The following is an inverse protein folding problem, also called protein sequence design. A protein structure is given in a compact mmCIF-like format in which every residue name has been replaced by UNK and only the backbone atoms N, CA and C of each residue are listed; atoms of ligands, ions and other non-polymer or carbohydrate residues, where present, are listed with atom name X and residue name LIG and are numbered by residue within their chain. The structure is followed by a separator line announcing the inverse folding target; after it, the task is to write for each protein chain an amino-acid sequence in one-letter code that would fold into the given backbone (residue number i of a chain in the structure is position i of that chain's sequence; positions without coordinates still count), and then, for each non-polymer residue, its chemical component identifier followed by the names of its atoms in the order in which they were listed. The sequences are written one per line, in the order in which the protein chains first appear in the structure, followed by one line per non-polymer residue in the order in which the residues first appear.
data_IF_607498348783
#
_entry.id   IF_607498348783
#
_cell.length_a   1.000
_cell.length_b   1.000
_cell.length_c   1.000
_cell.angle_alpha   90.00
_cell.angle_beta   90.00
_cell.angle_gamma   90.00
#
_symmetry.space_group_name_H-M   'P 1'
#
loop_
_entity.id
_entity.type
_entity.pdbx_description
1 polymer ?
#
# COMPACT_ATOMS: atom_id res chain seq x y z
N UNK A 1 2.30 -48.21 -9.01
CA UNK A 1 0.83 -49.28 -8.76
C UNK A 1 1.56 -49.41 -7.32
N UNK A 2 0.48 -48.10 -6.00
CA UNK A 2 0.49 -48.96 -4.73
C UNK A 2 -0.40 -49.61 -4.83
N UNK A 3 0.48 -50.92 -3.99
CA UNK A 3 -0.93 -52.16 -3.71
C UNK A 3 -1.52 -51.87 -2.09
N UNK A 4 -2.85 -51.69 -2.33
CA UNK A 4 -3.46 -50.93 -1.28
C UNK A 4 -3.80 -52.29 -0.43
N UNK A 5 -3.64 -52.30 0.86
CA UNK A 5 -3.89 -54.09 1.44
C UNK A 5 -5.51 -53.77 1.63
N UNK A 6 -5.96 -54.77 1.56
CA UNK A 6 -7.61 -55.00 2.11
C UNK A 6 -7.56 -54.48 3.16
N UNK A 7 -8.09 -53.61 3.36
CA UNK A 7 -8.91 -52.92 4.93
C UNK A 7 -9.81 -54.20 5.34
N UNK A 8 -9.87 -54.95 6.36
CA UNK A 8 -10.75 -55.78 6.88
C UNK A 8 -11.97 -54.73 7.55
N UNK A 9 -12.95 -55.41 7.24
CA UNK A 9 -14.43 -54.59 7.75
C UNK A 9 -14.18 -54.20 8.99
N UNK A 10 -13.64 -55.06 9.76
CA UNK A 10 -12.99 -54.72 11.66
C UNK A 10 -12.46 -53.45 11.65
N UNK A 11 -11.48 -53.45 10.81
CA UNK A 11 -10.48 -52.35 10.74
C UNK A 11 -11.24 -50.82 10.25
N UNK A 12 -11.80 -51.22 9.27
CA UNK A 12 -12.86 -49.65 8.73
C UNK A 12 -14.25 -49.50 9.52
N UNK A 13 -14.89 -50.33 10.52
CA UNK A 13 -15.73 -50.08 11.79
C UNK A 13 -14.78 -49.28 12.76
N UNK A 14 -13.60 -49.97 13.00
CA UNK A 14 -12.66 -49.20 14.09
C UNK A 14 -13.01 -47.60 13.70
N UNK A 15 -12.10 -47.31 12.52
CA UNK A 15 -12.17 -46.09 12.59
C UNK A 15 -12.99 -45.47 12.44
N UNK A 16 -14.35 -45.83 11.82
CA UNK A 16 -15.89 -45.22 11.96
C UNK A 16 -16.30 -44.95 13.95
N UNK A 17 -15.60 -45.87 14.04
CA UNK A 17 -16.26 -45.71 15.97
C UNK A 17 -15.08 -44.95 16.11
N UNK A 18 -14.25 -44.41 16.52
CA UNK A 18 -13.29 -43.66 16.40
C UNK A 18 -13.47 -42.29 16.75
N UNK A 19 -13.38 -42.00 15.26
CA UNK A 19 -13.72 -40.91 14.26
C UNK A 19 -15.35 -40.48 14.94
N UNK A 20 -16.15 -41.12 15.27
CA UNK A 20 -17.14 -40.48 15.66
C UNK A 20 -17.40 -40.29 17.17
N UNK A 21 -16.11 -40.35 17.95
CA UNK A 21 -15.92 -40.26 19.42
C UNK A 21 -14.68 -39.02 19.36
N UNK A 22 -14.00 -38.91 18.73
CA UNK A 22 -12.94 -37.96 18.75
C UNK A 22 -13.42 -36.46 17.79
N UNK A 23 -13.27 -36.91 16.37
CA UNK A 23 -14.04 -35.50 15.38
C UNK A 23 -14.79 -34.46 16.27
N UNK A 24 -15.60 -34.57 16.85
CA UNK A 24 -16.52 -33.68 17.57
C UNK A 24 -15.63 -32.65 18.26
N UNK A 25 -15.42 -33.38 19.13
CA UNK A 25 -14.03 -32.69 20.36
C UNK A 25 -13.04 -32.08 19.52
N UNK A 26 -12.47 -32.31 18.36
CA UNK A 26 -11.31 -32.15 17.65
C UNK A 26 -12.22 -30.52 16.82
N UNK A 27 -13.35 -30.92 16.35
CA UNK A 27 -14.21 -29.78 15.29
C UNK A 27 -13.91 -28.77 16.52
N UNK A 28 -15.00 -28.84 17.67
CA UNK A 28 -15.07 -27.93 18.70
C UNK A 28 -13.86 -26.87 18.74
N UNK A 29 -12.66 -27.59 18.69
CA UNK A 29 -11.51 -26.92 19.25
C UNK A 29 -10.76 -26.16 18.09
N UNK A 30 -10.90 -26.65 16.98
CA UNK A 30 -10.60 -25.81 15.93
C UNK A 30 -11.70 -24.89 15.65
N UNK A 31 -12.54 -24.71 15.77
CA UNK A 31 -13.79 -24.05 15.28
C UNK A 31 -14.19 -23.17 16.77
N UNK A 32 -12.95 -22.94 17.84
CA UNK A 32 -14.02 -22.72 18.84
C UNK A 32 -15.21 -22.72 19.58
N UNK A 33 -15.56 -23.91 19.65
CA UNK A 33 -16.88 -24.43 19.76
C UNK A 33 -18.37 -24.12 18.81
N UNK A 34 -17.72 -23.32 17.18
CA UNK A 34 -18.79 -22.86 16.57
C UNK A 34 -18.90 -24.07 14.98
N UNK A 35 -18.45 -25.23 14.87
CA UNK A 35 -18.19 -25.98 14.25
C UNK A 35 -18.84 -27.40 14.96
N UNK A 36 -20.68 -28.26 14.73
CA UNK A 36 -21.10 -29.05 15.61
C UNK A 36 -20.79 -30.42 14.56
N UNK A 37 -20.50 -31.56 14.43
CA UNK A 37 -20.24 -32.49 13.55
C UNK A 37 -21.28 -33.67 14.10
N UNK A 38 -22.42 -33.84 13.02
CA UNK A 38 -23.26 -34.91 13.21
C UNK A 38 -22.64 -36.42 13.37
N UNK A 39 -23.16 -37.36 13.86
CA UNK A 39 -22.91 -38.48 13.68
C UNK A 39 -22.44 -38.84 11.77
N UNK A 40 -23.17 -38.30 11.20
CA UNK A 40 -23.59 -38.89 9.44
C UNK A 40 -21.88 -38.62 9.26
N UNK A 41 -21.88 -36.72 9.25
CA UNK A 41 -20.80 -36.10 9.07
C UNK A 41 -19.59 -36.82 9.45
N UNK A 42 -19.71 -36.98 10.93
CA UNK A 42 -17.77 -37.90 11.59
C UNK A 42 -17.78 -39.02 10.26
N UNK A 43 -18.76 -39.75 10.39
CA UNK A 43 -18.70 -41.41 9.21
C UNK A 43 -18.27 -40.52 7.72
N UNK A 44 -18.49 -39.49 7.46
CA UNK A 44 -18.17 -38.54 6.00
C UNK A 44 -16.35 -38.26 5.98
N UNK A 45 -16.04 -37.85 7.40
CA UNK A 45 -14.69 -37.31 7.72
C UNK A 45 -13.77 -38.68 8.59
N UNK A 46 -14.70 -39.69 7.77
CA UNK A 46 -13.70 -40.96 8.62
C UNK A 46 -12.05 -41.00 7.99
N UNK A 47 -12.31 -40.82 6.56
CA UNK A 47 -10.96 -40.54 6.20
C UNK A 47 -9.64 -39.70 6.48
N UNK A 48 -10.71 -38.02 7.53
CA UNK A 48 -9.31 -37.52 7.82
C UNK A 48 -8.67 -38.15 9.48
N UNK A 49 -10.12 -38.73 10.37
CA UNK A 49 -9.44 -39.41 11.47
C UNK A 49 -8.40 -40.27 10.90
N UNK A 50 -8.71 -40.99 10.15
CA UNK A 50 -7.94 -42.31 9.47
C UNK A 50 -6.02 -42.03 9.20
N UNK A 51 -5.96 -40.70 8.63
CA UNK A 51 -4.95 -40.07 7.94
C UNK A 51 -4.37 -39.20 9.47
N UNK A 52 -5.19 -38.93 10.23
CA UNK A 52 -4.34 -37.77 11.41
C UNK A 52 -4.18 -38.74 12.43
N UNK A 53 -4.40 -39.94 12.31
CA UNK A 53 -4.19 -41.00 13.40
C UNK A 53 -3.01 -41.40 13.05
N UNK A 54 -2.58 -41.81 11.85
CA UNK A 54 -0.67 -42.61 11.59
C UNK A 54 0.09 -41.46 11.25
N UNK A 55 -0.09 -39.90 11.92
CA UNK A 55 0.55 -38.55 11.55
C UNK A 55 0.88 -38.30 12.93
N UNK A 56 2.39 -38.05 13.47
CA UNK A 56 2.95 -37.82 14.67
C UNK A 56 2.42 -36.68 15.27
N UNK A 57 1.71 -35.82 14.82
CA UNK A 57 1.15 -34.90 15.47
C UNK A 57 -0.21 -35.12 16.16
N UNK A 58 -0.51 -36.62 15.53
CA UNK A 58 -1.96 -36.55 16.30
C UNK A 58 -2.33 -37.18 18.45
N UNK A 59 -1.04 -37.83 18.75
CA UNK A 59 -0.72 -38.03 19.92
C UNK A 59 -0.98 -36.86 20.50
N UNK A 60 -0.47 -35.60 20.46
CA UNK A 60 -0.55 -34.55 21.00
C UNK A 60 -1.76 -33.88 21.20
N UNK A 61 -2.50 -34.04 19.97
CA UNK A 61 -3.98 -33.42 19.53
C UNK A 61 -4.70 -34.40 20.45
N UNK A 62 -4.74 -35.52 20.43
CA UNK A 62 -5.24 -36.54 21.14
C UNK A 62 -5.63 -36.61 22.82
N UNK A 63 -4.27 -35.91 23.16
CA UNK A 63 -3.73 -35.95 24.60
C UNK A 63 -4.81 -33.95 24.92
N UNK A 64 -4.50 -32.91 23.95
CA UNK A 64 -5.06 -32.43 24.13
C UNK A 64 -6.80 -32.03 23.95
N UNK A 65 -7.62 -32.97 23.56
CA UNK A 65 -8.97 -32.88 23.28
C UNK A 65 -9.91 -32.35 24.39
N UNK A 66 -9.18 -33.03 25.99
CA UNK A 66 -9.88 -32.96 26.94
C UNK A 66 -9.66 -31.63 27.46
N UNK A 67 -8.87 -30.79 27.18
CA UNK A 67 -8.42 -29.50 27.25
C UNK A 67 -8.23 -28.68 27.03
N UNK A 68 -9.36 -27.46 27.32
CA UNK A 68 -9.52 -26.53 26.47
C UNK A 68 -8.13 -25.21 26.20
N UNK A 69 -7.56 -25.45 27.85
CA UNK A 69 -6.67 -24.43 27.83
C UNK A 69 -5.09 -24.96 26.94
N UNK A 70 -5.66 -25.91 26.32
CA UNK A 70 -3.87 -26.62 25.87
C UNK A 70 -4.18 -26.19 24.21
N UNK A 71 -5.13 -25.19 24.07
CA UNK A 71 -5.16 -24.88 22.52
C UNK A 71 -5.15 -23.45 22.45
N UNK A 72 -4.41 -22.44 21.54
CA UNK A 72 -4.32 -23.00 20.23
C UNK A 72 -2.89 -23.94 20.35
N UNK A 73 -2.00 -24.02 21.63
CA UNK A 73 -0.52 -24.69 21.53
C UNK A 73 -0.25 -25.88 21.24
N UNK A 74 -1.36 -26.65 21.44
CA UNK A 74 -1.42 -28.12 20.90
C UNK A 74 -1.66 -28.09 19.95
N UNK A 75 -2.00 -27.48 18.83
CA UNK A 75 -2.59 -27.57 17.28
C UNK A 75 -0.57 -26.93 16.78
N UNK A 76 -0.21 -26.18 17.41
CA UNK A 76 1.08 -25.64 17.08
C UNK A 76 2.24 -26.59 16.98
N UNK A 77 2.20 -27.40 17.83
CA UNK A 77 2.92 -28.44 18.35
C UNK A 77 3.16 -29.69 17.80
N UNK A 78 1.44 -29.98 17.18
CA UNK A 78 1.06 -31.03 16.22
C UNK A 78 1.76 -30.51 15.13
N UNK A 79 1.37 -29.78 14.41
CA UNK A 79 1.66 -29.21 13.10
C UNK A 79 3.75 -29.14 12.85
N UNK A 80 3.99 -28.60 13.87
CA UNK A 80 5.41 -28.92 14.49
C UNK A 80 5.87 -30.05 14.14
N UNK A 81 5.25 -31.16 14.48
CA UNK A 81 5.58 -32.67 14.73
C UNK A 81 5.45 -33.22 13.32
N UNK A 82 4.80 -32.58 12.27
CA UNK A 82 4.46 -32.56 11.04
C UNK A 82 2.80 -33.73 10.75
N UNK A 83 2.77 -33.39 9.57
CA UNK A 83 1.52 -33.79 8.74
C UNK A 83 1.20 -34.59 7.59
N UNK A 84 0.95 -35.55 6.80
CA UNK A 84 0.88 -35.97 6.20
C UNK A 84 0.07 -35.09 5.30
N UNK A 85 0.93 -34.73 3.86
CA UNK A 85 0.00 -34.29 2.50
C UNK A 85 -1.88 -34.86 2.78
N UNK A 86 -2.02 -35.95 2.94
CA UNK A 86 -3.18 -36.11 2.82
C UNK A 86 -4.37 -35.51 3.85
N UNK A 87 -3.43 -35.70 5.29
CA UNK A 87 -4.03 -35.07 6.40
C UNK A 87 -4.37 -33.70 6.21
N UNK A 88 -2.96 -33.20 5.42
CA UNK A 88 -3.27 -31.38 5.57
C UNK A 88 -3.94 -30.70 4.12
N UNK A 89 -4.66 -31.87 3.22
CA UNK A 89 -5.43 -31.65 2.79
C UNK A 89 -7.12 -32.10 2.60
N UNK A 90 -7.42 -33.17 4.60
CA UNK A 90 -8.30 -32.58 5.23
C UNK A 90 -8.76 -31.61 5.86
N UNK A 91 -7.52 -31.17 6.40
CA UNK A 91 -7.21 -29.94 7.15
C UNK A 91 -7.35 -28.77 6.61
N UNK A 92 -6.77 -28.52 5.06
CA UNK A 92 -6.93 -27.25 4.71
C UNK A 92 -8.84 -27.29 4.09
N UNK A 93 -9.62 -28.59 3.97
CA UNK A 93 -10.84 -28.40 3.88
C UNK A 93 -11.97 -27.77 4.67
N UNK A 94 -11.57 -28.66 6.21
CA UNK A 94 -11.81 -28.20 7.59
C UNK A 94 -11.72 -26.81 7.93
N UNK A 95 -10.07 -26.04 7.59
CA UNK A 95 -10.22 -24.80 7.94
C UNK A 95 -11.26 -23.93 7.16
N UNK A 96 -11.07 -24.22 5.87
CA UNK A 96 -11.66 -23.46 5.10
C UNK A 96 -13.53 -22.99 5.33
N UNK A 97 -13.91 -24.45 5.41
CA UNK A 97 -15.41 -24.72 6.31
C UNK A 97 -15.47 -23.45 6.98
N UNK A 98 -14.63 -23.66 8.07
CA UNK A 98 -14.35 -23.07 9.33
C UNK A 98 -14.43 -21.41 9.10
N UNK A 99 -13.42 -21.20 8.19
CA UNK A 99 -13.16 -19.48 7.54
C UNK A 99 -14.70 -19.27 7.03
N UNK A 100 -15.28 -19.78 6.20
CA UNK A 100 -16.19 -19.05 5.57
C UNK A 100 -17.77 -19.23 6.59
N UNK A 101 -17.92 -20.17 7.59
CA UNK A 101 -18.88 -19.95 8.52
C UNK A 101 -18.64 -18.87 9.35
N UNK A 102 -17.26 -18.65 9.74
CA UNK A 102 -16.61 -17.79 10.66
C UNK A 102 -17.05 -16.38 10.16
N UNK A 103 -17.17 -16.08 8.74
CA UNK A 103 -17.29 -14.94 7.68
C UNK A 103 -18.72 -14.79 7.64
N UNK A 104 -19.57 -15.58 7.47
CA UNK A 104 -20.93 -15.28 7.66
C UNK A 104 -21.16 -15.13 9.11
N UNK A 105 -21.03 -15.38 9.91
CA UNK A 105 -21.26 -14.67 11.44
C UNK A 105 -20.64 -13.93 11.84
N UNK A 106 -19.94 -12.90 10.77
CA UNK A 106 -18.69 -11.84 11.30
C UNK A 106 -17.87 -11.92 12.25
N UNK A 107 -17.07 -13.47 12.67
CA UNK A 107 -16.64 -13.31 13.42
C UNK A 107 -14.95 -13.46 12.68
N UNK A 108 -14.09 -11.93 12.61
CA UNK A 108 -13.37 -12.18 12.11
C UNK A 108 -12.01 -12.37 12.71
N UNK A 109 -12.31 -12.64 13.67
CA UNK A 109 -11.37 -12.83 14.97
C UNK A 109 -10.97 -14.62 14.66
N UNK A 110 -12.04 -15.35 14.86
CA UNK A 110 -12.00 -16.73 14.36
C UNK A 110 -11.47 -17.06 12.57
N UNK A 111 -11.55 -15.97 12.26
CA UNK A 111 -11.65 -16.45 10.72
C UNK A 111 -10.47 -15.63 10.58
N UNK A 112 -9.92 -14.78 10.72
CA UNK A 112 -8.76 -14.28 10.87
C UNK A 112 -7.41 -15.43 11.34
N UNK A 113 -7.65 -16.55 12.74
CA UNK A 113 -6.77 -17.46 13.07
C UNK A 113 -6.81 -18.63 11.81
N UNK A 114 -8.15 -18.86 11.64
CA UNK A 114 -8.08 -20.19 10.71
C UNK A 114 -7.74 -19.96 9.29
N UNK A 115 -7.80 -18.33 8.75
CA UNK A 115 -7.38 -18.58 6.80
C UNK A 115 -5.83 -18.64 7.17
N UNK A 116 -5.13 -18.63 8.13
CA UNK A 116 -3.42 -18.72 7.78
C UNK A 116 -3.23 -20.71 7.88
N UNK A 117 -4.08 -20.89 8.68
CA UNK A 117 -3.92 -22.13 9.00
C UNK A 117 -4.91 -23.06 7.80
N UNK A 118 -5.69 -22.68 7.12
CA UNK A 118 -6.07 -23.33 5.76
C UNK A 118 -5.23 -23.03 4.34
N UNK A 119 -4.48 -21.85 4.20
CA UNK A 119 -3.89 -21.51 3.39
C UNK A 119 -2.67 -22.32 3.51
N UNK A 120 -2.28 -22.26 4.81
CA UNK A 120 -0.73 -23.45 4.86
C UNK A 120 -0.74 -24.88 4.24
N UNK A 121 -2.30 -25.35 4.82
CA UNK A 121 -2.88 -26.64 4.93
C UNK A 121 -3.26 -26.95 3.38
N UNK A 122 -3.62 -26.16 2.65
CA UNK A 122 -3.65 -26.41 1.15
C UNK A 122 -2.12 -26.16 0.54
N UNK A 123 -1.01 -25.94 0.67
CA UNK A 123 0.38 -25.74 0.23
C UNK A 123 0.85 -27.05 0.25
N UNK A 124 0.83 -27.68 2.09
CA UNK A 124 1.21 -29.05 1.97
C UNK A 124 0.88 -30.04 1.52
N UNK A 125 -0.21 -29.99 1.47
CA UNK A 125 -1.63 -31.00 0.74
C UNK A 125 -0.76 -31.12 -0.59
N UNK A 126 -0.01 -29.75 -1.35
CA UNK A 126 -0.13 -30.06 -2.72
C UNK A 126 1.39 -30.43 -2.88
N UNK A 127 2.18 -30.65 -2.03
CA UNK A 127 3.30 -31.63 -2.03
C UNK A 127 3.54 -32.75 -2.70
N UNK A 128 2.92 -32.79 -3.75
CA UNK A 128 3.21 -34.33 -4.27
C UNK A 128 1.73 -35.28 -4.11
N UNK A 129 1.08 -35.03 -3.17
CA UNK A 129 -0.37 -35.99 -2.76
C UNK A 129 -1.20 -35.31 -3.66
N UNK A 130 -1.45 -34.13 -3.73
CA UNK A 130 -2.68 -32.99 -4.37
C UNK A 130 -2.85 -33.59 -5.91
N UNK A 131 -1.78 -34.08 -6.78
CA UNK A 131 -1.64 -34.18 -8.27
C UNK A 131 -2.07 -35.74 -8.68
N UNK A 132 -1.77 -36.27 -7.80
CA UNK A 132 -1.93 -38.08 -7.41
C UNK A 132 -3.39 -37.88 -7.23
N UNK A 133 -3.92 -37.68 -6.91
CA UNK A 133 -5.23 -37.30 -5.87
C UNK A 133 -6.37 -36.95 -6.94
N UNK A 134 -6.16 -35.34 -7.37
CA UNK A 134 -6.58 -35.26 -8.37
C UNK A 134 -6.87 -36.19 -9.95
N UNK A 135 -5.60 -36.81 -10.26
CA UNK A 135 -5.17 -38.29 -11.21
C UNK A 135 -6.16 -39.50 -11.30
N UNK A 136 -6.61 -39.49 -10.00
CA UNK A 136 -7.43 -40.59 -9.50
C UNK A 136 -8.72 -40.37 -9.69
N UNK A 137 -9.17 -38.98 -9.13
CA UNK A 137 -10.68 -38.70 -9.16
C UNK A 137 -10.82 -38.20 -10.59
N UNK A 138 -10.24 -37.80 -11.27
CA UNK A 138 -10.38 -37.37 -12.69
C UNK A 138 -9.49 -38.30 -13.63
N UNK A 139 -9.48 -39.48 -13.88
CA UNK A 139 -8.73 -40.24 -14.58
C UNK A 139 -8.43 -39.79 -16.28
N UNK A 140 -9.64 -39.14 -16.72
CA UNK A 140 -9.53 -38.52 -18.30
C UNK A 140 -9.31 -36.97 -18.46
N UNK A 141 -8.87 -36.41 -17.12
CA UNK A 141 -8.16 -35.12 -16.81
C UNK A 141 -6.98 -35.55 -17.44
N UNK A 142 -6.77 -33.98 -18.86
CA UNK A 142 -5.54 -33.70 -19.01
C UNK A 142 -4.53 -33.28 -17.74
N UNK A 143 -2.71 -33.24 -17.91
CA UNK A 143 -2.22 -32.91 -17.07
C UNK A 143 -2.36 -31.76 -16.80
N UNK A 144 -2.50 -30.79 -18.11
CA UNK A 144 -2.95 -29.57 -17.90
C UNK A 144 -4.16 -29.35 -17.16
N UNK A 145 -5.21 -29.63 -17.15
CA UNK A 145 -6.02 -29.44 -16.42
C UNK A 145 -6.07 -30.00 -15.12
N UNK A 146 -5.50 -30.62 -14.85
CA UNK A 146 -5.13 -30.83 -13.24
C UNK A 146 -4.29 -30.01 -13.04
N UNK A 147 -3.24 -29.11 -13.43
CA UNK A 147 -2.61 -28.27 -13.34
C UNK A 147 -3.19 -26.95 -12.82
N UNK A 148 -4.25 -26.80 -14.01
CA UNK A 148 -5.64 -25.67 -13.97
C UNK A 148 -6.18 -25.64 -12.41
N UNK A 149 -6.76 -27.03 -12.07
CA UNK A 149 -7.16 -27.05 -11.12
C UNK A 149 -6.62 -27.12 -9.94
N UNK A 150 -5.74 -26.86 -9.67
CA UNK A 150 -4.54 -26.85 -8.23
C UNK A 150 -4.20 -25.35 -7.83
N UNK A 151 -3.71 -25.06 -9.51
CA UNK A 151 -3.89 -23.60 -9.47
C UNK A 151 -5.17 -22.32 -9.04
N UNK A 152 -6.39 -22.99 -9.07
CA UNK A 152 -7.46 -21.78 -8.70
C UNK A 152 -7.78 -23.10 -7.55
N UNK A 153 -7.64 -23.77 -7.22
CA UNK A 153 -7.80 -24.16 -5.77
C UNK A 153 -8.12 -23.17 -4.71
N UNK A 154 -7.21 -22.31 -4.32
CA UNK A 154 -7.47 -21.34 -3.24
C UNK A 154 -8.69 -20.18 -3.80
N UNK A 155 -8.86 -19.96 -4.87
CA UNK A 155 -9.87 -19.40 -5.61
C UNK A 155 -11.36 -18.89 -4.53
N UNK A 156 -12.19 -20.16 -3.95
CA UNK A 156 -13.23 -19.70 -3.28
C UNK A 156 -12.94 -18.81 -2.47
N UNK A 157 -11.96 -19.50 -1.79
CA UNK A 157 -11.57 -18.34 0.12
C UNK A 157 -10.81 -16.61 -0.30
N UNK A 158 -10.17 -16.71 -1.45
CA UNK A 158 -9.74 -15.42 -2.29
C UNK A 158 -10.98 -14.66 -2.61
N UNK A 159 -11.93 -15.20 -2.91
CA UNK A 159 -13.72 -14.50 -3.69
C UNK A 159 -14.21 -14.14 -2.60
N UNK A 160 -14.43 -15.06 -1.05
CA UNK A 160 -14.71 -14.54 0.10
C UNK A 160 -14.31 -13.69 0.58
N UNK A 161 -12.99 -13.15 0.79
CA UNK A 161 -12.43 -12.44 0.91
C UNK A 161 -12.39 -11.06 0.44
N UNK A 162 -12.54 -11.02 -1.26
CA UNK A 162 -12.41 -9.86 -1.92
C UNK A 162 -14.31 -9.40 -1.37
N UNK A 163 -15.03 -10.32 -1.44
CA UNK A 163 -16.70 -9.94 -1.20
C UNK A 163 -15.94 -8.70 0.53
N UNK A 164 -15.25 -9.13 1.05
CA UNK A 164 -15.21 -8.68 2.39
C UNK A 164 -14.77 -7.80 2.53
N UNK A 165 -13.52 -7.28 1.80
CA UNK A 165 -12.74 -6.71 1.77
C UNK A 165 -13.66 -5.01 1.10
N UNK A 166 -14.20 -6.06 0.06
CA UNK A 166 -15.25 -4.41 -0.74
C UNK A 166 -16.00 -4.22 0.15
N UNK A 167 -16.51 -4.83 0.81
CA UNK A 167 -17.81 -4.85 2.07
C UNK A 167 -17.29 -3.74 3.26
N UNK A 168 -15.86 -4.09 3.73
CA UNK A 168 -15.55 -3.14 4.36
C UNK A 168 -14.87 -1.32 4.01
N UNK A 169 -14.56 -1.85 2.52
CA UNK A 169 -14.05 -0.90 2.01
C UNK A 169 -15.13 0.11 1.88
N UNK A 170 -16.22 -0.15 1.70
CA UNK A 170 -17.69 0.62 1.82
C UNK A 170 -17.52 2.17 0.78
N UNK A 171 -17.30 1.65 -0.79
CA UNK A 171 -17.01 2.61 -1.58
C UNK A 171 -17.93 3.43 -1.88
N UNK A 172 -19.03 3.16 -2.05
CA UNK A 172 -20.26 4.19 -1.45
C UNK A 172 -19.97 5.33 -0.98
N UNK A 173 -19.22 5.42 0.24
CA UNK A 173 -19.82 6.25 1.39
C UNK A 173 -18.10 6.61 1.58
N UNK A 174 -17.67 7.28 0.20
CA UNK A 174 -16.15 6.93 0.88
C UNK A 174 -15.57 7.89 1.90
N UNK A 175 -16.31 9.19 2.15
CA UNK A 175 -16.34 10.36 2.71
C UNK A 175 -16.66 9.67 4.05
N UNK A 176 -17.44 8.60 4.48
CA UNK A 176 -18.03 7.94 5.89
C UNK A 176 -16.73 7.24 6.27
N UNK A 177 -16.27 6.61 7.78
CA UNK A 177 -15.16 6.09 8.31
C UNK A 177 -15.93 4.49 8.07
N UNK A 178 -14.93 4.10 7.11
CA UNK A 178 -14.83 2.03 6.94
C UNK A 178 -14.84 1.50 7.81
N UNK A 179 -15.68 0.06 7.37
CA UNK A 179 -15.68 -0.61 8.50
C UNK A 179 -13.91 -1.16 8.43
N UNK A 180 -13.55 -0.50 10.11
CA UNK A 180 -12.09 -0.71 10.09
C UNK A 180 -11.90 -2.72 10.56
N UNK A 181 -12.79 -3.09 11.17
CA UNK A 181 -12.62 -4.22 11.69
C UNK A 181 -12.11 -5.48 10.13
N UNK A 182 -13.38 -4.96 9.71
CA UNK A 182 -13.42 -5.82 8.34
C UNK A 182 -11.91 -5.67 7.43
N UNK A 183 -11.55 -4.34 7.16
CA UNK A 183 -10.23 -3.99 6.46
C UNK A 183 -9.17 -4.40 7.43
N UNK A 184 -8.91 -4.46 8.45
CA UNK A 184 -7.71 -4.69 9.22
C UNK A 184 -7.56 -6.75 9.03
N UNK A 185 -8.97 -7.17 9.21
CA UNK A 185 -8.47 -8.83 8.83
C UNK A 185 -8.64 -9.09 7.20
N UNK A 186 -9.16 -8.33 6.55
CA UNK A 186 -8.55 -8.30 5.25
C UNK A 186 -7.18 -7.89 4.50
N UNK A 187 -6.86 -6.93 5.31
CA UNK A 187 -4.94 -6.93 5.65
C UNK A 187 -4.18 -8.00 5.89
N UNK A 188 -4.42 -8.53 7.27
CA UNK A 188 -4.23 -10.10 7.73
C UNK A 188 -4.39 -11.09 7.19
N UNK A 189 -5.32 -10.80 6.52
CA UNK A 189 -5.61 -12.30 5.72
C UNK A 189 -4.37 -12.02 3.77
N UNK A 190 -3.97 -10.96 3.70
CA UNK A 190 -3.54 -10.86 2.47
C UNK A 190 -1.99 -10.70 2.94
N UNK A 191 -1.77 -10.31 4.05
CA UNK A 191 0.10 -10.49 4.58
C UNK A 191 0.02 -12.25 4.52
N UNK A 192 -0.87 -13.03 4.84
CA UNK A 192 -0.83 -14.54 4.93
C UNK A 192 -0.61 -15.03 3.81
N UNK A 193 -1.46 -14.58 2.94
CA UNK A 193 -1.14 -14.64 1.49
C UNK A 193 0.37 -14.65 0.90
N UNK A 194 0.17 -13.70 1.05
CA UNK A 194 2.02 -12.88 1.01
C UNK A 194 3.06 -14.16 1.40
N UNK A 195 3.15 -14.70 2.80
CA UNK A 195 3.58 -15.10 3.65
C UNK A 195 3.60 -17.08 3.19
N UNK A 196 2.37 -17.03 2.70
CA UNK A 196 2.15 -18.53 2.48
C UNK A 196 2.62 -18.74 0.79
N UNK A 197 2.14 -18.02 -0.02
CA UNK A 197 2.11 -17.96 -0.90
C UNK A 197 3.89 -17.77 -1.61
N UNK A 198 4.58 -16.78 -1.09
CA UNK A 198 5.33 -15.35 -1.58
C UNK A 198 6.98 -16.91 -2.31
N UNK A 199 7.26 -17.90 -1.47
CA UNK A 199 7.98 -18.80 -2.29
C UNK A 199 7.72 -19.38 -3.34
N UNK A 200 6.53 -19.46 -3.77
CA UNK A 200 5.81 -20.24 -4.75
C UNK A 200 6.37 -21.47 -5.16
N UNK A 201 6.16 -22.46 -4.12
CA UNK A 201 6.90 -23.81 -3.91
C UNK A 201 6.59 -25.31 -4.57
N UNK A 202 4.90 -24.73 -5.23
CA UNK A 202 3.83 -25.68 -5.96
C UNK A 202 3.30 -24.71 -6.66
N UNK A 203 2.20 -25.65 -7.74
CA UNK A 203 1.60 -25.35 -8.47
C UNK A 203 0.21 -24.57 -7.59
N UNK A 204 -0.19 -24.80 -6.78
CA UNK A 204 -0.74 -24.39 -5.70
C UNK A 204 -0.41 -22.97 -5.31
N UNK A 205 1.04 -23.32 -4.95
CA UNK A 205 1.13 -22.09 -4.61
C UNK A 205 1.47 -20.84 -4.99
N UNK A 206 1.87 -21.11 -7.05
CA UNK A 206 2.05 -19.74 -7.80
C UNK A 206 0.44 -19.78 -8.08
N UNK A 207 -0.22 -20.35 -8.26
CA UNK A 207 -1.84 -20.13 -8.30
C UNK A 207 -2.36 -19.27 -7.84
N UNK A 208 -2.50 -19.09 -6.39
CA UNK A 208 -2.51 -18.76 -5.27
C UNK A 208 -2.00 -17.23 -4.75
N UNK A 209 -0.75 -16.79 -5.34
CA UNK A 209 0.27 -15.99 -5.31
C UNK A 209 -0.43 -15.04 -6.93
N UNK A 210 -0.71 -15.60 -7.89
CA UNK A 210 -1.22 -15.11 -9.09
C UNK A 210 -3.12 -14.37 -8.72
N UNK A 211 -3.34 -14.98 -8.23
CA UNK A 211 -4.88 -14.92 -7.32
C UNK A 211 -5.01 -13.52 -6.25
N UNK A 212 -3.62 -13.82 -5.44
CA UNK A 212 -3.88 -12.82 -4.43
C UNK A 212 -3.41 -11.25 -5.09
N UNK A 213 -2.44 -11.66 -6.27
CA UNK A 213 -2.01 -10.31 -6.72
C UNK A 213 -3.01 -9.40 -7.42
N UNK A 214 -3.96 -10.45 -8.49
CA UNK A 214 -4.77 -10.13 -8.98
C UNK A 214 -5.73 -9.27 -8.37
N UNK A 215 -6.35 -10.07 -7.21
CA UNK A 215 -6.82 -9.25 -5.78
C UNK A 215 -6.73 -8.29 -5.31
N UNK A 216 -5.51 -7.76 -5.03
CA UNK A 216 -4.76 -6.84 -4.85
C UNK A 216 -4.92 -5.42 -5.92
N UNK A 217 -4.49 -5.80 -6.93
CA UNK A 217 -5.05 -5.06 -8.19
C UNK A 217 -6.53 -4.53 -8.30
N UNK A 218 -7.51 -5.70 -8.50
CA UNK A 218 -8.99 -5.39 -8.39
C UNK A 218 -9.28 -4.37 -6.91
N UNK A 219 -8.89 -4.43 -6.06
CA UNK A 219 -8.94 -3.86 -4.69
C UNK A 219 -8.33 -2.14 -4.83
N UNK A 220 -7.31 -2.15 -5.42
CA UNK A 220 -6.97 -0.78 -5.72
C UNK A 220 -7.81 -0.35 -7.13
N UNK A 221 -7.68 -0.70 -7.84
CA UNK A 221 -8.84 0.14 -8.76
C UNK A 221 -10.05 -0.16 -8.86
N UNK A 222 -10.75 -0.46 -7.69
CA UNK A 222 -11.72 -0.11 -7.45
C UNK A 222 -11.87 1.13 -6.50
N UNK A 223 -11.05 0.80 -5.55
CA UNK A 223 -10.57 2.19 -4.37
C UNK A 223 -10.57 3.65 -5.09
N UNK A 224 -9.16 3.57 -6.37
CA UNK A 224 -8.99 4.39 -7.10
C UNK A 224 -10.27 5.33 -8.19
N UNK A 225 -11.20 4.25 -8.49
CA UNK A 225 -12.41 4.56 -9.32
C UNK A 225 -12.97 5.62 -8.17
N UNK A 226 -13.30 4.89 -7.11
CA UNK A 226 -14.07 5.19 -6.18
C UNK A 226 -13.80 6.58 -5.96
N UNK A 227 -12.47 6.95 -5.59
CA UNK A 227 -12.16 8.32 -5.24
C UNK A 227 -12.17 9.12 -7.05
N UNK A 228 -11.95 8.70 -7.89
CA UNK A 228 -12.06 9.61 -8.87
C UNK A 228 -13.77 9.93 -8.94
N UNK A 229 -14.73 9.35 -8.89
CA UNK A 229 -16.14 9.38 -9.02
C UNK A 229 -16.59 9.97 -7.84
N UNK A 230 -15.96 10.26 -6.76
CA UNK A 230 -16.40 11.53 -5.86
C UNK A 230 -16.05 12.42 -5.99
N UNK A 231 -14.39 12.67 -6.44
CA UNK A 231 -13.65 14.08 -7.12
C UNK A 231 -14.57 14.65 -8.28
N UNK A 232 -15.02 13.81 -9.22
CA UNK A 232 -15.87 14.41 -10.36
C UNK A 232 -17.25 14.80 -9.87
N UNK A 233 -17.58 14.23 -8.51
CA UNK A 233 -18.90 14.91 -8.34
C UNK A 233 -18.74 15.98 -7.90
N UNK A 234 -17.97 16.62 -7.31
CA UNK A 234 -17.44 17.84 -6.34
C UNK A 234 -17.66 19.24 -7.67
N UNK A 235 -18.57 19.83 -7.11
CA UNK A 235 -19.09 21.25 -8.07
C UNK A 235 -17.83 22.46 -7.21
N UNK A 236 -16.68 22.07 -8.42
CA UNK A 236 -15.50 22.90 -7.84
C UNK A 236 -15.73 24.75 -7.72
N UNK A 237 -16.78 25.21 -8.48
CA UNK A 237 -17.01 26.34 -8.41
C UNK A 237 -18.10 26.88 -7.15
N UNK A 238 -18.10 25.97 -6.11
CA UNK A 238 -18.94 26.16 -5.26
C UNK A 238 -18.20 25.62 -4.34
N UNK A 239 -17.69 24.71 -4.01
CA UNK A 239 -17.15 23.92 -3.48
C UNK A 239 -16.23 24.53 -1.99
N UNK A 240 -16.24 23.67 -0.58
CA UNK A 240 -15.63 24.41 0.05
C UNK A 240 -14.67 23.39 0.75
N UNK A 241 -13.33 23.93 1.45
CA UNK A 241 -12.20 23.31 1.56
C UNK A 241 -12.67 21.68 2.04
N UNK A 242 -13.55 21.42 2.93
CA UNK A 242 -13.85 19.94 3.67
C UNK A 242 -14.42 19.40 2.26
N UNK A 243 -15.28 19.73 1.62
CA UNK A 243 -16.28 19.01 0.76
C UNK A 243 -15.13 18.76 0.04
N UNK A 244 -13.78 19.16 -0.48
CA UNK A 244 -12.71 19.04 -1.23
C UNK A 244 -11.83 17.78 -0.20
N UNK A 245 -11.15 17.87 0.68
CA UNK A 245 -10.60 17.33 1.60
C UNK A 245 -11.41 16.02 1.69
N UNK A 246 -12.43 15.53 2.12
CA UNK A 246 -13.24 14.56 2.60
C UNK A 246 -13.34 13.41 1.83
N UNK A 247 -13.04 13.47 0.83
CA UNK A 247 -12.50 11.93 -0.61
C UNK A 247 -11.22 12.14 -0.44
N UNK A 248 -10.05 12.55 -0.15
CA UNK A 248 -9.09 12.21 0.47
C UNK A 248 -8.55 11.77 1.59
N UNK A 249 -8.94 12.11 1.96
CA UNK A 249 -8.90 11.59 3.78
C UNK A 249 -9.74 10.21 4.01
N UNK A 250 -11.03 10.08 3.38
CA UNK A 250 -11.79 8.68 3.42
C UNK A 250 -10.69 7.87 2.81
N UNK A 251 -10.38 7.90 1.57
CA UNK A 251 -9.34 7.19 0.89
C UNK A 251 -8.06 6.82 1.38
N UNK A 252 -7.03 7.98 2.29
CA UNK A 252 -6.35 7.71 3.26
C UNK A 252 -6.13 6.71 4.11
N UNK A 253 -7.74 6.83 4.91
CA UNK A 253 -7.98 5.74 6.16
C UNK A 253 -8.00 4.80 5.34
N UNK A 254 -8.56 4.48 4.23
CA UNK A 254 -8.72 2.80 4.02
C UNK A 254 -7.05 2.32 3.10
N UNK A 255 -6.44 3.29 2.37
CA UNK A 255 -4.72 2.79 1.77
C UNK A 255 -4.52 2.45 2.86
N UNK A 256 -4.42 3.15 4.78
CA UNK A 256 -3.53 3.16 5.61
C UNK A 256 -3.70 1.90 6.20
N UNK A 257 -5.06 1.25 5.90
CA UNK A 257 -5.38 -0.17 6.64
C UNK A 257 -5.15 -1.54 5.94
N UNK A 258 -5.48 -1.35 4.57
CA UNK A 258 -5.05 -1.57 3.44
C UNK A 258 -3.50 -2.19 2.83
N UNK A 259 -2.53 -1.60 3.71
CA UNK A 259 -0.84 -1.46 3.22
C UNK A 259 -0.65 -2.14 2.48
N UNK A 260 -0.44 -1.85 1.21
CA UNK A 260 -0.02 -2.66 0.00
C UNK A 260 -0.76 -2.46 -1.18
N UNK A 261 -2.10 -2.06 -1.78
CA UNK A 261 -2.66 -2.31 -2.84
C UNK A 261 -1.96 -0.78 -3.77
N UNK A 262 -1.20 -1.14 -5.07
CA UNK A 262 -0.70 -1.21 -5.82
C UNK A 262 -1.09 0.49 -6.24
N UNK A 263 -0.41 1.71 -6.56
CA UNK A 263 -0.64 2.86 -7.32
C UNK A 263 -2.12 3.63 -6.71
N UNK A 264 -2.38 3.29 -5.37
CA UNK A 264 -3.15 3.83 -4.62
C UNK A 264 -2.74 5.77 -4.34
N UNK A 265 -1.44 5.47 -4.00
CA UNK A 265 -0.94 6.95 -3.30
C UNK A 265 -0.49 7.78 -4.46
N UNK A 266 0.01 7.12 -5.69
CA UNK A 266 -0.04 8.11 -6.58
C UNK A 266 -1.26 8.33 -7.53
N UNK A 267 -2.40 8.26 -7.33
CA UNK A 267 -3.62 8.45 -7.79
C UNK A 267 -4.37 9.13 -6.90
N UNK A 268 -3.90 8.84 -5.85
CA UNK A 268 -4.53 10.25 -4.86
C UNK A 268 -3.93 11.24 -4.85
N UNK A 269 -2.61 11.03 -4.71
CA UNK A 269 -1.73 12.47 -5.22
C UNK A 269 -1.73 13.12 -6.19
N UNK A 270 -2.08 12.91 -7.98
CA UNK A 270 -2.68 13.09 -8.87
C UNK A 270 -3.84 13.57 -9.12
N UNK A 271 -5.37 13.13 -7.85
CA UNK A 271 -6.17 13.83 -8.06
C UNK A 271 -6.55 14.57 -7.06
N UNK A 272 -5.74 14.96 -6.20
CA UNK A 272 -5.75 16.04 -4.99
C UNK A 272 -5.12 17.30 -5.54
N UNK A 273 -4.15 17.10 -6.24
CA UNK A 273 -3.40 18.55 -7.23
C UNK A 273 -3.73 18.53 -8.71
N UNK A 274 -4.57 17.86 -9.40
CA UNK A 274 -5.50 18.20 -10.43
C UNK A 274 -6.70 18.85 -9.59
N UNK A 275 -7.41 18.60 -8.37
CA UNK A 275 -7.89 19.97 -7.83
C UNK A 275 -7.45 20.95 -7.88
N UNK A 276 -6.17 20.84 -7.09
CA UNK A 276 -5.89 22.16 -6.75
C UNK A 276 -5.28 22.92 -8.52
N UNK A 277 -4.72 22.62 -9.25
CA UNK A 277 -4.39 23.03 -10.53
C UNK A 277 -6.15 23.54 -11.16
N UNK A 278 -7.08 22.92 -11.29
CA UNK A 278 -8.58 23.62 -11.51
C UNK A 278 -8.86 24.59 -10.46
N UNK A 279 -8.46 24.41 -9.44
CA UNK A 279 -9.48 25.54 -8.27
C UNK A 279 -8.25 27.14 -8.54
N UNK A 280 -6.95 26.74 -9.57
CA UNK A 280 -6.13 28.25 -9.81
C UNK A 280 -7.10 28.75 -10.98
N UNK A 281 -7.23 27.60 -12.25
CA UNK A 281 -8.16 27.90 -13.24
C UNK A 281 -9.12 28.61 -13.20
N UNK A 282 -9.87 28.16 -12.36
CA UNK A 282 -11.05 29.34 -11.88
C UNK A 282 -10.73 30.22 -11.01
N UNK A 283 -9.29 30.37 -10.71
CA UNK A 283 -9.36 32.09 -9.35
C UNK A 283 -9.86 31.65 -8.09
N UNK A 284 -9.58 30.15 -7.81
CA UNK A 284 -10.90 30.12 -6.44
C UNK A 284 -9.46 29.62 -5.17
N UNK A 285 -8.31 29.02 -5.74
CA UNK A 285 -7.27 28.31 -4.72
C UNK A 285 -6.96 29.54 -3.65
N UNK A 286 -6.61 30.69 -3.84
CA UNK A 286 -6.66 31.51 -2.87
C UNK A 286 -7.83 32.11 -1.99
N UNK A 287 -8.69 32.59 -2.51
CA UNK A 287 -9.93 32.83 -1.75
C UNK A 287 -10.28 32.05 -0.83
N UNK A 288 -10.25 30.45 -0.80
CA UNK A 288 -10.29 29.29 -0.06
C UNK A 288 -9.02 28.82 0.69
N UNK A 289 -7.91 29.30 0.01
CA UNK A 289 -6.77 28.54 1.08
C UNK A 289 -6.47 27.44 0.75
N UNK A 290 -7.09 27.23 -0.63
CA UNK A 290 -7.12 25.79 -0.94
C UNK A 290 -5.83 24.95 -0.38
N UNK A 291 -4.50 25.37 -0.85
CA UNK A 291 -3.45 24.77 -0.68
C UNK A 291 -3.07 24.47 0.72
N UNK A 292 -3.82 25.62 1.66
CA UNK A 292 -3.41 25.15 2.98
C UNK A 292 -4.39 23.85 3.56
N UNK A 293 -5.38 23.96 2.83
CA UNK A 293 -6.34 22.70 3.43
C UNK A 293 -5.56 21.20 2.65
N UNK A 294 -5.28 21.18 1.35
CA UNK A 294 -5.31 19.74 0.44
C UNK A 294 -3.97 19.52 0.65
N UNK A 295 -2.87 20.73 0.70
CA UNK A 295 -1.26 19.91 0.87
C UNK A 295 -1.47 19.26 2.28
N UNK A 296 -1.52 19.38 3.26
CA UNK A 296 -1.78 18.30 4.65
C UNK A 296 -2.45 17.23 4.30
N UNK A 297 -3.86 17.22 3.63
CA UNK A 297 -4.24 16.01 3.07
C UNK A 297 -3.59 14.94 2.19
N UNK A 298 -2.57 15.64 1.17
CA UNK A 298 -1.81 15.25 0.03
C UNK A 298 -0.21 14.59 0.95
N UNK A 299 -0.17 15.06 2.04
CA UNK A 299 0.88 14.52 2.75
C UNK A 299 1.41 13.18 2.74
N UNK A 300 0.53 12.41 3.44
CA UNK A 300 0.69 10.72 3.76
C UNK A 300 0.85 10.19 2.81
N UNK A 301 0.61 10.05 1.04
CA UNK A 301 0.12 9.81 -0.08
C UNK A 301 1.85 10.67 -0.74
N UNK A 302 2.13 11.44 -0.32
CA UNK A 302 3.53 12.08 -1.11
C UNK A 302 4.72 11.56 0.21
N UNK A 303 4.89 11.20 1.63
CA UNK A 303 5.63 10.60 2.14
C UNK A 303 6.17 9.01 1.34
N UNK A 304 5.04 8.70 1.54
CA UNK A 304 4.72 7.38 1.22
C UNK A 304 5.51 6.90 0.07
N UNK A 305 5.46 7.96 -1.11
CA UNK A 305 5.63 7.69 -2.57
C UNK A 305 7.48 8.05 -2.42
N UNK A 306 7.84 8.88 -1.83
CA UNK A 306 8.86 9.36 -1.68
C UNK A 306 9.55 8.70 -0.57
N UNK A 307 9.42 7.74 -0.11
CA UNK A 307 10.27 6.50 0.47
C UNK A 307 10.52 5.30 -0.35
N UNK A 308 9.77 5.31 -1.68
CA UNK A 308 9.83 4.17 -2.48
C UNK A 308 11.23 4.84 -3.75
N UNK A 309 12.18 4.13 -3.83
CA UNK A 309 13.42 3.99 -4.60
C UNK A 309 12.83 4.64 -6.11
N UNK A 310 12.84 5.97 -6.41
CA UNK A 310 12.95 6.50 -7.41
C UNK A 310 12.77 6.00 -8.95
N UNK A 311 13.97 4.65 -8.85
CA UNK A 311 13.77 3.90 -10.39
C UNK A 311 13.09 3.14 -10.04
N UNK A 312 12.41 2.59 -8.84
CA UNK A 312 10.54 1.56 -9.16
C UNK A 312 9.90 2.84 -9.29
N UNK A 313 9.41 3.97 -9.64
CA UNK A 313 8.23 4.56 -9.51
C UNK A 313 8.73 6.30 -10.26
N UNK A 314 9.25 6.07 -11.17
CA UNK A 314 9.00 7.01 -12.20
C UNK A 314 8.31 7.68 -12.84
N UNK A 315 6.96 7.90 -12.54
CA UNK A 315 5.76 7.99 -13.19
C UNK A 315 5.03 9.10 -12.12
N UNK A 316 5.73 8.67 -10.75
CA UNK A 316 5.86 9.86 -9.37
C UNK A 316 6.23 10.91 -9.47
N UNK A 317 7.42 10.78 -9.83
CA UNK A 317 8.59 12.02 -10.10
C UNK A 317 7.57 13.51 -10.18
N UNK A 318 7.16 13.53 -11.40
CA UNK A 318 5.89 15.06 -11.97
C UNK A 318 4.79 15.00 -10.51
N UNK A 319 3.80 13.86 -10.42
CA UNK A 319 3.38 14.65 -9.13
C UNK A 319 4.04 14.81 -8.31
N UNK A 320 4.97 14.31 -7.44
CA UNK A 320 5.68 14.50 -6.37
C UNK A 320 6.54 16.23 -6.55
N UNK A 321 7.13 16.50 -7.79
CA UNK A 321 7.47 17.75 -8.15
C UNK A 321 6.42 18.70 -7.94
N UNK A 322 5.21 18.44 -8.64
CA UNK A 322 4.05 19.62 -8.77
C UNK A 322 3.68 19.60 -7.03
N UNK A 323 3.64 18.44 -5.83
CA UNK A 323 3.63 18.50 -4.68
C UNK A 323 4.49 19.54 -3.80
N UNK A 324 5.58 19.64 -3.96
CA UNK A 324 7.06 20.75 -3.47
C UNK A 324 7.08 22.40 -4.23
N UNK A 325 6.16 22.02 -5.44
CA UNK A 325 6.06 23.56 -6.22
C UNK A 325 4.62 24.29 -4.93
N UNK A 326 3.75 23.42 -4.74
CA UNK A 326 3.47 24.15 -4.22
C UNK A 326 3.09 23.98 -2.68
N UNK A 327 3.99 22.79 -1.80
CA UNK A 327 4.37 23.05 -0.41
C UNK A 327 5.27 24.66 -0.41
N UNK A 328 6.14 24.78 -1.56
CA UNK A 328 6.75 26.64 -1.45
C UNK A 328 5.97 28.07 -1.61
N UNK A 329 4.57 27.59 -2.41
CA UNK A 329 3.94 28.33 -2.10
C UNK A 329 3.66 28.81 -0.95
N UNK A 330 2.96 28.35 -0.34
CA UNK A 330 2.62 28.71 0.71
C UNK A 330 3.79 28.85 2.33
N UNK A 331 4.52 27.66 2.10
CA UNK A 331 5.86 28.40 2.87
C UNK A 331 6.44 29.57 3.20
N UNK A 332 6.45 29.68 4.60
CA UNK A 332 6.87 31.61 5.20
C UNK A 332 8.05 32.28 4.99
N UNK A 333 9.32 31.53 4.58
CA UNK A 333 11.06 31.38 5.09
C UNK A 333 11.09 31.29 3.67
N UNK A 334 11.56 32.56 3.06
CA UNK A 334 12.28 31.98 1.44
C UNK A 334 13.34 30.98 1.81
N UNK A 335 14.04 30.24 2.33
CA UNK A 335 14.90 29.39 2.47
C UNK A 335 14.08 28.32 2.55
N UNK A 336 12.87 28.18 3.13
CA UNK A 336 12.06 26.97 2.95
C UNK A 336 11.72 26.73 1.78
N UNK A 337 11.11 27.79 1.12
CA UNK A 337 10.86 28.04 -0.34
C UNK A 337 11.78 27.63 -1.47
N UNK A 338 12.45 27.98 -1.00
CA UNK A 338 13.87 27.23 -1.86
C UNK A 338 14.24 26.07 -1.79
N UNK A 339 14.31 25.62 -0.80
CA UNK A 339 14.32 24.01 -0.57
C UNK A 339 13.26 23.01 -1.06
N UNK A 340 12.07 23.38 -1.21
CA UNK A 340 11.07 22.65 -1.83
C UNK A 340 11.20 22.58 -3.02
N UNK A 341 11.49 23.75 -3.34
CA UNK A 341 11.65 24.02 -4.86
C UNK A 341 12.86 23.49 -5.62
N UNK A 342 13.85 23.08 -4.86
CA UNK A 342 15.31 22.77 -5.02
C UNK A 342 14.98 21.03 -4.75
N UNK A 343 14.18 20.77 -4.31
CA UNK A 343 13.86 18.97 -4.28
C UNK A 343 12.63 19.17 -4.95
N UNK A 344 11.97 19.77 -5.25
CA UNK A 344 11.10 19.53 -6.81
C UNK A 344 11.75 19.23 -7.98
N UNK A 345 13.06 20.23 -8.41
CA UNK A 345 14.46 20.20 -9.54
C UNK A 345 14.59 18.80 -9.25
N UNK A 346 15.10 17.96 -8.02
CA UNK A 346 15.93 17.34 -7.74
C UNK A 346 14.83 16.24 -8.01
N UNK A 347 13.68 15.99 -7.45
CA UNK A 347 12.58 14.86 -7.96
C UNK A 347 12.48 14.66 -9.65
N UNK A 348 12.22 15.82 -10.07
CA UNK A 348 11.84 16.26 -11.42
C UNK A 348 12.80 17.09 -12.64
N UNK A 349 13.73 16.52 -12.81
CA UNK A 349 14.50 17.66 -13.66
C UNK A 349 13.47 18.10 -15.07
N UNK A 350 14.06 19.59 -14.80
CA UNK A 350 13.10 20.08 -15.27
C UNK A 350 12.04 20.89 -15.39
N UNK A 351 11.19 20.54 -14.16
CA UNK A 351 9.97 20.48 -13.67
C UNK A 351 9.85 22.24 -14.11
N UNK A 352 8.48 22.44 -14.91
CA UNK A 352 8.79 23.75 -15.84
C UNK A 352 8.23 24.77 -14.42
N UNK A 353 7.35 24.66 -13.93
CA UNK A 353 6.72 25.15 -12.39
C UNK A 353 7.87 25.22 -11.41
N UNK A 354 8.63 24.52 -11.09
CA UNK A 354 9.61 24.32 -9.71
C UNK A 354 10.45 25.26 -10.33
N UNK A 355 11.16 25.52 -11.88
CA UNK A 355 12.23 26.20 -12.30
C UNK A 355 11.69 27.79 -12.51
N UNK A 356 10.37 27.83 -13.07
CA UNK A 356 9.88 28.99 -12.64
C UNK A 356 9.97 30.09 -11.84
N UNK A 357 9.43 29.23 -10.71
CA UNK A 357 9.30 29.73 -9.14
C UNK A 357 10.61 29.80 -8.72
N UNK A 358 11.86 29.15 -8.51
CA UNK A 358 12.85 29.31 -8.09
C UNK A 358 13.84 30.05 -8.66
N UNK A 359 13.44 30.88 -10.16
CA UNK A 359 13.98 31.69 -11.09
C UNK A 359 13.61 32.96 -10.63
N UNK A 360 12.19 33.32 -10.16
CA UNK A 360 11.86 34.28 -9.34
C UNK A 360 12.17 34.56 -8.28
N UNK A 361 12.02 33.36 -7.31
CA UNK A 361 12.59 33.45 -6.18
C UNK A 361 14.31 33.82 -5.49
N UNK A 362 15.29 34.17 -6.89
CA UNK A 362 16.29 34.19 -6.73
C UNK A 362 16.69 35.39 -7.14
N UNK A 363 15.43 35.49 -7.63
CA UNK A 363 15.02 37.29 -8.33
C UNK A 363 14.89 38.23 -7.36
N UNK A 364 13.79 37.94 -6.01
CA UNK A 364 14.01 38.27 -5.22
C UNK A 364 14.83 38.24 -3.79
N UNK A 365 16.03 37.19 -3.62
CA UNK A 365 16.95 37.46 -3.32
C UNK A 365 18.02 38.28 -3.71
N UNK A 366 18.52 38.88 -5.08
CA UNK A 366 19.14 39.37 -5.72
C UNK A 366 18.51 40.63 -5.63
N UNK A 367 17.12 41.21 -5.56
CA UNK A 367 16.31 42.87 -5.49
C UNK A 367 16.84 42.81 -3.53
N UNK A 368 16.75 41.77 -2.66
CA UNK A 368 16.59 41.94 -1.31
C UNK A 368 18.44 42.59 -1.13
N UNK A 369 19.41 42.08 -1.67
CA UNK A 369 20.83 42.88 -1.83
C UNK A 369 21.05 43.98 -2.28
N UNK A 370 20.35 43.65 -3.35
CA UNK A 370 20.52 45.61 -4.59
C UNK A 370 20.04 46.38 -3.61
N UNK A 371 18.36 46.31 -3.07
CA UNK A 371 18.06 47.46 -2.12
C UNK A 371 19.06 47.62 -1.16
N UNK A 372 19.74 46.76 -0.25
CA UNK A 372 20.59 46.91 1.28
C UNK A 372 21.60 48.20 0.07
N UNK A 373 22.04 47.36 -0.86
CA UNK A 373 23.38 48.33 -1.43
C UNK A 373 22.69 49.42 -2.00
N UNK A 374 21.88 49.81 -2.17
CA UNK A 374 20.86 51.38 -3.01
C UNK A 374 21.16 51.94 -1.24
N UNK A 375 20.56 51.48 -0.28
CA UNK A 375 20.81 52.73 0.97
C UNK A 375 21.83 52.61 1.18
N UNK A 376 22.89 51.93 1.11
CA UNK A 376 24.58 52.29 1.73
C UNK A 376 24.91 53.58 0.66
N UNK A 377 25.37 54.66 1.80
CA UNK A 377 26.05 55.91 1.35
C UNK A 377 27.20 55.91 0.62
N UNK A 378 27.28 56.42 -0.63
CA UNK A 378 28.85 56.48 -1.72
C UNK A 378 30.14 56.23 -0.41
N UNK A 379 29.85 56.82 0.25
CA UNK A 379 31.11 57.51 0.83
C UNK A 379 31.36 56.18 2.36
N UNK A 380 30.41 55.09 2.59
CA UNK A 380 30.80 54.13 3.24
C UNK A 380 31.59 53.36 2.56
N UNK A 381 31.94 53.31 1.14
CA UNK A 381 32.61 52.29 0.52
C UNK A 381 34.42 52.48 0.58
N UNK A 382 34.71 53.71 1.51
CA UNK A 382 35.75 54.13 1.73
C UNK A 382 36.23 53.02 2.97
N UNK A 383 35.27 52.48 3.90
CA UNK A 383 35.96 52.12 5.15
C UNK A 383 35.59 50.05 4.50
N UNK A 384 36.81 49.86 5.06
CA UNK A 384 37.66 48.24 4.32
C UNK A 384 36.35 46.82 4.95
N UNK A 385 35.91 47.62 6.28
CA UNK A 385 34.41 46.69 6.14
C UNK A 385 33.47 46.58 5.84
N UNK A 386 33.12 47.83 5.50
CA UNK A 386 31.51 48.22 4.56
C UNK A 386 31.87 48.03 2.93
N UNK A 387 33.18 48.03 2.33
CA UNK A 387 33.85 48.09 1.14
C UNK A 387 33.51 45.86 1.44
N UNK A 388 34.32 45.50 2.06
CA UNK A 388 33.85 43.94 1.86
C UNK A 388 32.11 43.40 2.16
N UNK A 389 31.08 44.10 2.64
CA UNK A 389 30.28 43.86 2.95
C UNK A 389 29.04 44.29 1.41
N UNK A 390 29.94 45.56 0.95
CA UNK A 390 29.10 45.85 -0.44
C UNK A 390 29.72 44.94 -1.63
N UNK A 391 31.22 44.12 -1.99
CA UNK A 391 31.50 43.29 -2.33
C UNK A 391 30.94 42.00 -2.42
N UNK A 392 30.67 41.62 -1.60
CA UNK A 392 30.02 40.38 -1.19
C UNK A 392 28.47 40.16 -1.28
N UNK A 393 28.07 41.85 -1.31
CA UNK A 393 26.48 41.89 -1.93
C UNK A 393 26.20 41.67 -2.84
N UNK A 394 27.19 42.56 -3.69
CA UNK A 394 27.05 42.48 -5.03
C UNK A 394 27.39 41.35 -5.48
N UNK A 395 28.09 40.44 -5.33
CA UNK A 395 28.38 38.74 -5.30
C UNK A 395 27.40 38.25 -5.38
N UNK A 396 26.97 37.83 -4.53
CA UNK A 396 25.49 37.28 -3.96
C UNK A 396 24.43 37.72 -5.10
N UNK A 397 24.26 39.04 -5.17
CA UNK A 397 23.24 39.15 -6.20
C UNK A 397 23.44 39.20 -7.42
N UNK A 398 24.87 39.14 -8.06
CA UNK A 398 25.45 38.14 -9.27
C UNK A 398 25.17 36.63 -9.45
N UNK A 399 25.46 36.34 -8.46
CA UNK A 399 25.59 34.54 -8.13
C UNK A 399 23.27 34.16 -8.35
N UNK A 400 22.73 35.25 -7.86
CA UNK A 400 21.40 34.72 -7.70
C UNK A 400 20.89 35.27 -9.31
N UNK A 401 21.06 35.90 -9.97
CA UNK A 401 21.00 36.27 -11.51
C UNK A 401 21.31 35.25 -11.92
N UNK A 402 22.71 34.95 -12.06
CA UNK A 402 23.31 33.54 -13.05
C UNK A 402 22.39 32.50 -12.71
N UNK A 403 21.86 32.19 -11.76
CA UNK A 403 21.32 30.67 -11.15
C UNK A 403 19.93 31.00 -11.93
N UNK A 404 19.07 32.22 -11.80
CA UNK A 404 18.21 32.72 -11.77
C UNK A 404 17.52 32.22 -13.31
N UNK A 405 18.59 33.10 -13.97
CA UNK A 405 18.85 32.96 -15.47
C UNK A 405 19.29 31.40 -15.99
N UNK A 406 19.70 30.40 -15.33
CA UNK A 406 19.85 28.85 -15.87
C UNK A 406 18.76 28.36 -15.64
N UNK A 407 17.66 28.57 -14.20
CA UNK A 407 16.59 28.25 -14.64
C UNK A 407 15.60 28.62 -14.96
N UNK A 408 15.38 29.89 -15.54
CA UNK A 408 14.10 29.80 -16.43
C UNK A 408 14.68 31.56 -17.01
N UNK A 409 15.26 31.25 -18.40
CA UNK A 409 15.89 32.02 -19.44
C UNK A 409 14.88 32.87 -19.47
N UNK A 410 13.67 32.48 -19.81
CA UNK A 410 12.53 34.01 -20.15
C UNK A 410 12.34 34.54 -19.53
N UNK A 411 12.29 34.53 -18.28
CA UNK A 411 12.22 35.45 -17.34
C UNK A 411 12.68 37.12 -17.31
N UNK A 412 11.12 37.50 -17.24
CA UNK A 412 11.42 39.14 -18.34
C UNK A 412 11.83 39.83 -17.15
N UNK A 413 12.11 39.64 -16.01
CA UNK A 413 12.64 41.12 -14.58
C UNK A 413 14.47 40.82 -14.85
N UNK A 414 14.88 39.59 -15.54
CA UNK A 414 16.20 39.66 -15.61
C UNK A 414 17.22 40.25 -15.88
N UNK A 415 16.61 41.14 -16.88
CA UNK A 415 17.31 42.25 -17.65
C UNK A 415 17.44 43.78 -16.90
N UNK A 416 15.96 43.88 -16.17
CA UNK A 416 16.11 44.74 -15.07
C UNK A 416 16.97 44.68 -14.08
N UNK A 417 17.35 43.73 -13.36
CA UNK A 417 18.07 43.38 -11.95
C UNK A 417 18.94 43.53 -12.43
N UNK A 418 19.55 43.02 -13.64
CA UNK A 418 21.78 43.04 -14.37
C UNK A 418 21.90 44.77 -14.39
N UNK A 419 20.66 45.44 -15.14
CA UNK A 419 21.34 46.68 -15.17
C UNK A 419 21.56 47.00 -13.60
N UNK A 420 20.41 47.27 -12.74
CA UNK A 420 20.47 47.22 -11.31
C UNK A 420 22.06 47.06 -10.81
N UNK A 421 22.00 45.76 -11.20
CA UNK A 421 23.43 45.49 -10.60
C UNK A 421 24.45 46.36 -11.21
N UNK A 422 24.46 45.95 -12.58
CA UNK A 422 25.61 47.25 -13.16
C UNK A 422 25.76 48.93 -12.68
N UNK A 423 24.47 49.33 -12.38
CA UNK A 423 24.62 50.58 -11.93
C UNK A 423 25.79 50.84 -10.24
N UNK A 424 24.91 49.36 -9.64
CA UNK A 424 25.46 49.36 -8.23
C UNK A 424 26.76 49.41 -8.59
N UNK A 425 27.20 48.56 -9.03
CA UNK A 425 29.13 48.13 -9.53
C UNK A 425 29.59 49.32 -9.84
N UNK A 426 28.96 50.38 -10.55
CA UNK A 426 29.39 51.56 -11.12
C UNK A 426 29.76 52.51 -10.41
N UNK A 427 28.48 52.86 -9.10
CA UNK A 427 28.23 53.32 -8.25
C UNK A 427 29.51 53.15 -7.09
N UNK A 428 29.72 51.90 -7.02
CA UNK A 428 30.70 51.79 -5.86
C UNK A 428 32.55 51.83 -6.51
N UNK A 429 32.51 51.56 -7.65
CA UNK A 429 33.74 51.11 -8.70
C UNK A 429 34.50 50.24 -8.19
N UNK A 430 32.92 49.27 -8.51
CA UNK A 430 33.76 47.78 -7.98
C UNK A 430 34.24 46.74 -9.32
N UNK A 431 35.23 46.55 -9.52
CA UNK A 431 35.15 45.33 -10.99
C UNK A 431 34.20 44.28 -11.09
N UNK A 432 33.44 43.67 -11.73
CA UNK A 432 33.12 42.33 -12.01
C UNK A 432 33.97 41.24 -12.18
N UNK A 433 33.11 40.52 -11.60
CA UNK A 433 34.65 38.90 -11.74
C UNK A 433 34.48 39.35 -13.13
N UNK A 434 35.77 38.76 -14.15
CA UNK A 434 36.18 38.51 -15.46
C UNK A 434 35.04 37.33 -15.71
N UNK A 435 34.31 36.75 -17.05
CA UNK A 435 33.82 36.40 -17.18
C UNK A 435 35.07 35.35 -18.41
N UNK A 436 34.83 34.34 -18.06
CA UNK A 436 35.44 33.07 -18.81
C UNK A 436 34.01 32.85 -19.94
#
# INVERSE_FOLDING_TARGET
MMVMPEATLEHELTILLEARERLPALADRLSAGTLKLSPSRCDQLSGWYASLRDDPGWPILEAALRSVSAWPRAWELAREAGFSARTSHHNALIFSEIVFDALKRDDLSLAGHVWGEALQAWVNADEGWLEDYLQHCLPTASAEAIRATRRAAPGPALEALEQRARRALNLDALTASPDRRGLRFAQHALDCCDRVFGEASSELAEGGAELTHTLRQTLASELTEALHTHIQAINLTHADAAELVAPLEGFEQRVRILSGLPGCDLAALRAGLNILWELRRLERDEAMEAPEHLLPALKPFADRLESIARKDHIEAAGPLADFHTFEAEIAFSLDTREAHLRRALTTCEGHRNASRMLSYLMLERANRDLLKLAATPELGAAIGAVRRRIESALQRAEDALHEARELYPANELLADYQRDLLEERARFNVQGAPRE
#
